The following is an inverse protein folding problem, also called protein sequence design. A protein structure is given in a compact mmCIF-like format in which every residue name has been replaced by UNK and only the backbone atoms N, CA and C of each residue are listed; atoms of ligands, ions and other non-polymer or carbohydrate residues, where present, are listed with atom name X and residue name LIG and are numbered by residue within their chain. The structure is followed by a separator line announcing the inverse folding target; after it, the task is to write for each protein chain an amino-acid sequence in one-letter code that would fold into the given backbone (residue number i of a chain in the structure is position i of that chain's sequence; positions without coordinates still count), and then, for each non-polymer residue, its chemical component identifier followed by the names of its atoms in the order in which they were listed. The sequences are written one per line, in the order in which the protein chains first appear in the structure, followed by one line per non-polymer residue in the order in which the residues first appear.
data_IF_218250315137
#
_entry.id   IF_218250315137
#
_cell.length_a   1.000
_cell.length_b   1.000
_cell.length_c   1.000
_cell.angle_alpha   90.00
_cell.angle_beta   90.00
_cell.angle_gamma   90.00
#
_symmetry.space_group_name_H-M   'P 1'
#
loop_
_entity.id
_entity.type
_entity.pdbx_description
1 polymer ?
#
# COMPACT_ATOMS: atom_id res chain seq x y z
N UNK A 1 -4.35 -8.41 6.21
CA UNK A 1 -3.80 -9.33 7.43
C UNK A 1 -4.62 -7.80 8.51
N UNK A 2 -5.54 -8.58 9.39
CA UNK A 2 -6.14 -7.35 10.77
C UNK A 2 -5.62 -7.92 11.77
N UNK A 3 -4.64 -6.99 12.57
CA UNK A 3 -4.34 -7.49 13.88
C UNK A 3 -5.63 -7.34 15.17
N UNK A 4 -5.36 -8.14 16.03
CA UNK A 4 -6.71 -8.57 17.07
C UNK A 4 -7.21 -7.30 17.89
N UNK A 5 -6.17 -6.11 17.58
CA UNK A 5 -6.69 -4.66 18.17
C UNK A 5 -7.13 -3.56 17.18
N UNK A 6 -7.40 -4.04 15.71
CA UNK A 6 -7.53 -2.51 14.42
C UNK A 6 -6.15 -2.09 14.52
N UNK A 7 -5.25 -1.90 15.04
CA UNK A 7 -4.37 -1.03 15.43
C UNK A 7 -3.65 -0.80 13.92
N UNK A 8 -3.52 -1.60 13.27
CA UNK A 8 -2.64 -1.68 12.11
C UNK A 8 -3.51 -2.86 11.32
N UNK A 9 -3.67 -2.25 9.79
CA UNK A 9 -4.56 -2.98 9.10
C UNK A 9 -4.14 -2.67 7.31
N UNK A 10 -3.88 -4.05 6.23
CA UNK A 10 -3.65 -3.56 5.03
C UNK A 10 -4.96 -4.20 4.11
N UNK A 11 -5.41 -3.76 3.20
CA UNK A 11 -6.27 -4.16 2.45
C UNK A 11 -6.09 -5.22 1.53
N UNK A 12 -4.78 -5.51 1.04
CA UNK A 12 -4.10 -6.10 0.19
C UNK A 12 -2.49 -6.67 0.63
N UNK A 13 -2.57 -8.15 0.49
CA UNK A 13 -1.17 -8.85 0.27
C UNK A 13 -1.16 -9.79 -0.77
N UNK A 14 0.03 -9.67 -1.59
CA UNK A 14 0.64 -10.34 -2.58
C UNK A 14 1.78 -10.84 -1.90
N UNK A 15 1.45 -12.23 -1.55
CA UNK A 15 3.03 -12.97 -1.57
C UNK A 15 2.97 -14.20 -2.95
N UNK A 16 4.59 -13.39 -3.37
CA UNK A 16 5.30 -13.97 -3.87
C UNK A 16 5.87 -15.54 -3.90
N UNK A 17 6.22 -16.78 -4.55
CA UNK A 17 6.58 -17.97 -4.23
C UNK A 17 7.91 -17.89 -3.57
N UNK A 18 8.74 -17.08 -3.70
CA UNK A 18 9.70 -16.71 -2.72
C UNK A 18 9.81 -15.99 -1.36
N UNK A 19 8.13 -15.72 -1.11
CA UNK A 19 7.86 -15.65 0.23
C UNK A 19 7.98 -13.97 0.65
N UNK A 20 8.63 -13.38 -0.23
CA UNK A 20 8.50 -11.56 -0.31
C UNK A 20 6.91 -11.47 -1.11
N UNK A 21 6.55 -10.21 -0.34
CA UNK A 21 5.28 -9.56 -0.30
C UNK A 21 5.32 -8.12 -1.14
N UNK A 22 4.45 -8.10 -1.86
CA UNK A 22 3.63 -6.65 -1.97
C UNK A 22 2.23 -6.10 -1.24
N UNK A 23 1.94 -5.14 -0.55
CA UNK A 23 1.14 -4.46 0.10
C UNK A 23 0.48 -3.48 -0.61
N UNK A 24 -1.08 -3.56 -0.75
CA UNK A 24 -1.84 -2.65 -1.63
C UNK A 24 -2.54 -1.90 -0.43
N UNK A 25 -2.73 -0.81 0.10
CA UNK A 25 -4.32 -0.33 0.09
C UNK A 25 -5.12 0.46 -1.11
N UNK A 26 -6.72 0.73 -0.64
CA UNK A 26 -7.52 1.08 -1.67
C UNK A 26 -8.36 2.18 -1.09
N UNK A 27 -8.41 3.65 -1.18
CA UNK A 27 -9.01 4.69 -0.76
C UNK A 27 -9.66 5.27 -1.85
N UNK A 28 -11.17 5.51 -1.65
CA UNK A 28 -11.64 6.22 -2.51
C UNK A 28 -11.66 7.97 -2.16
N UNK A 29 -10.18 8.27 -1.87
CA UNK A 29 -10.15 9.87 -2.26
C UNK A 29 -9.16 10.02 -3.59
N UNK A 30 -9.06 11.21 -3.89
CA UNK A 30 -7.92 11.61 -5.20
C UNK A 30 -6.45 11.63 -4.55
N UNK A 31 -6.96 11.73 -3.70
CA UNK A 31 -4.88 12.25 -2.81
C UNK A 31 -5.50 11.46 -1.47
N UNK A 32 -3.35 11.14 -1.16
CA UNK A 32 -3.12 10.19 -0.47
C UNK A 32 -2.23 10.58 0.74
N UNK A 33 -2.96 11.00 2.22
CA UNK A 33 -2.08 11.83 3.01
C UNK A 33 -0.89 10.83 3.85
N UNK A 34 -0.45 11.51 5.22
CA UNK A 34 0.75 10.38 5.39
C UNK A 34 -0.35 9.72 6.60
N UNK A 35 -1.66 9.73 6.48
CA UNK A 35 -2.52 8.98 7.57
C UNK A 35 -2.47 7.69 6.86
N UNK A 36 -3.14 7.79 5.81
CA UNK A 36 -3.31 6.88 4.60
C UNK A 36 -2.60 5.65 4.41
N UNK A 37 -1.33 5.80 4.54
CA UNK A 37 0.04 4.93 4.16
C UNK A 37 0.60 4.88 5.69
N UNK A 38 0.13 5.19 6.83
CA UNK A 38 0.98 5.10 8.07
C UNK A 38 0.67 3.53 8.28
N UNK A 39 -0.31 2.25 7.94
CA UNK A 39 -0.02 0.83 8.30
C UNK A 39 0.99 0.18 7.13
N UNK A 40 0.82 0.65 6.08
CA UNK A 40 1.76 0.39 4.74
C UNK A 40 3.19 0.60 5.62
N UNK A 41 3.80 2.00 6.17
CA UNK A 41 4.85 2.30 6.41
C UNK A 41 5.38 1.38 7.82
N UNK A 42 4.42 1.83 8.69
CA UNK A 42 4.17 0.28 10.10
C UNK A 42 5.06 -1.33 9.45
N UNK A 43 4.29 -1.82 8.53
CA UNK A 43 4.47 -3.38 7.81
C UNK A 43 5.90 -3.14 7.47
N UNK A 44 6.10 -2.32 6.74
CA UNK A 44 7.58 -2.39 5.73
C UNK A 44 8.79 -2.02 7.35
N UNK A 45 8.26 -1.62 8.47
CA UNK A 45 9.20 -1.07 9.72
C UNK A 45 9.17 -2.96 10.19
N UNK A 46 7.98 -3.84 10.05
CA UNK A 46 8.25 -4.99 10.46
C UNK A 46 9.14 -6.40 9.46
N UNK A 47 8.46 -6.31 8.28
CA UNK A 47 9.05 -7.39 7.16
C UNK A 47 10.48 -6.66 6.27
N UNK A 48 10.63 -5.39 6.75
CA UNK A 48 11.99 -4.71 5.83
C UNK A 48 12.02 -5.63 4.46
N UNK A 49 13.05 -6.19 3.99
CA UNK A 49 13.51 -6.00 2.99
C UNK A 49 12.53 -7.33 2.27
N UNK A 50 11.59 -8.09 3.08
CA UNK A 50 10.81 -8.56 2.59
C UNK A 50 9.69 -8.60 2.07
N UNK A 51 9.41 -6.74 2.44
CA UNK A 51 8.28 -6.30 1.45
C UNK A 51 8.99 -5.11 0.40
N UNK A 52 8.71 -6.23 -0.83
CA UNK A 52 9.28 -6.15 -2.10
C UNK A 52 8.84 -3.99 -2.34
N UNK A 53 7.08 -4.08 -2.10
CA UNK A 53 6.65 -2.66 -2.69
C UNK A 53 5.33 -2.54 -1.78
N UNK A 54 5.02 -1.15 -1.85
CA UNK A 54 3.93 -0.63 -1.38
C UNK A 54 3.08 0.09 -1.79
N UNK A 55 2.10 -0.14 -2.35
CA UNK A 55 1.11 1.56 -3.08
C UNK A 55 -0.35 1.30 -2.41
N UNK A 56 -1.00 2.33 -2.84
CA UNK A 56 -2.17 2.76 -2.56
C UNK A 56 -3.06 2.96 -4.36
N UNK A 57 -3.80 2.48 -3.96
CA UNK A 57 -4.69 2.70 -5.26
C UNK A 57 -5.90 3.14 -4.97
N UNK A 58 -5.61 4.13 -5.48
CA UNK A 58 -6.70 6.18 -5.62
C UNK A 58 -7.49 6.56 -6.81
N UNK A 59 -8.51 6.81 -6.82
CA UNK A 59 -9.31 7.38 -7.51
C UNK A 59 -9.03 8.93 -8.22
N UNK A 60 -7.74 9.47 -7.88
CA UNK A 60 -7.05 10.48 -8.17
C UNK A 60 -6.58 10.19 -9.92
N UNK A 61 -6.29 11.08 -10.44
CA UNK A 61 -5.85 11.16 -12.01
C UNK A 61 -4.64 10.92 -11.78
N UNK A 62 -3.67 11.06 -11.22
CA UNK A 62 -2.31 11.25 -11.34
C UNK A 62 -1.13 9.75 -10.60
N UNK A 63 -0.54 8.74 -11.59
CA UNK A 63 0.39 8.50 -11.28
C UNK A 63 2.00 8.98 -10.30
N UNK A 64 2.32 8.24 -8.95
CA UNK A 64 3.56 9.43 -8.61
C UNK A 64 3.87 8.42 -7.52
N UNK A 65 4.99 8.36 -6.81
CA UNK A 65 5.56 7.90 -5.74
C UNK A 65 5.76 8.84 -5.05
N UNK A 66 5.54 8.92 -3.75
CA UNK A 66 5.90 9.85 -2.43
C UNK A 66 7.47 9.71 -2.12
N UNK A 67 7.48 10.42 -1.66
CA UNK A 67 8.83 10.67 -0.98
C UNK A 67 9.09 9.31 0.17
N UNK A 68 8.26 8.95 0.70
CA UNK A 68 8.48 7.52 1.78
C UNK A 68 8.66 6.67 0.70
N UNK A 69 8.35 6.60 -0.74
CA UNK A 69 8.56 5.08 -1.74
C UNK A 69 6.97 4.59 -1.42
N UNK A 70 6.61 5.19 -1.56
CA UNK A 70 5.20 4.08 -1.37
C UNK A 70 4.54 5.01 -3.14
N UNK A 71 4.10 3.79 -3.93
CA UNK A 71 3.11 4.53 -5.10
C UNK A 71 1.99 4.54 -4.49
N UNK A 72 1.75 5.75 -5.36
CA UNK A 72 0.10 6.35 -5.85
C UNK A 72 -0.23 5.76 -6.79
N UNK A 73 -1.20 5.10 -6.95
CA UNK A 73 -1.59 4.15 -8.66
C UNK A 73 -3.22 4.62 -8.64
N UNK A 74 -3.40 5.21 -9.81
CA UNK A 74 -4.76 5.63 -10.70
C UNK A 74 -5.45 4.34 -10.23
N UNK A 75 -6.81 3.95 -9.89
CA UNK A 75 -7.51 2.84 -10.25
C UNK A 75 -7.72 2.50 -11.72
N UNK A 76 -8.27 3.97 -12.46
CA UNK A 76 -8.05 3.85 -14.01
C UNK A 76 -6.64 3.31 -14.84
N UNK A 77 -5.61 3.21 -14.45
CA UNK A 77 -4.41 2.99 -15.06
C UNK A 77 -4.58 0.98 -14.92
N UNK A 78 -5.69 0.39 -13.93
CA UNK A 78 -5.39 -1.15 -14.15
C UNK A 78 -6.81 -1.39 -14.61
N UNK A 79 -7.20 -1.37 -15.50
CA UNK A 79 -8.06 -1.31 -16.74
C UNK A 79 -7.89 -2.46 -17.70
N UNK A 80 -8.28 -3.54 -18.21
CA UNK A 80 -7.85 -4.72 -18.81
C UNK A 80 -7.41 -4.55 -19.78
#
# INVERSE_FOLDING_TARGET
LRTWDSRHEVDLIIQRADQRIVALEVKLSPSVSDDDVRHLTWLRGQLGDDLLDAAVITTGPEAYRRADGIAVIPLCLLEP
#
